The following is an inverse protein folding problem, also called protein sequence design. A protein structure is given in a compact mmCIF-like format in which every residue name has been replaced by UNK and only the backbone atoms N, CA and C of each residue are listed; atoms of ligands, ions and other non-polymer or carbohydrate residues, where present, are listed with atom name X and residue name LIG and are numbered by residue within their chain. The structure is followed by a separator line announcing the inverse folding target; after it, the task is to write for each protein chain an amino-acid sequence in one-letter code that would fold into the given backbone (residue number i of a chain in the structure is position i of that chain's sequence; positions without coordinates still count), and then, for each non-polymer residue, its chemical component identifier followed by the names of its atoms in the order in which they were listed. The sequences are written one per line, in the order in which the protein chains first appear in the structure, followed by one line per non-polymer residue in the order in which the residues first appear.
data_IF_299124778388
#
_entry.id   IF_299124778388
#
_cell.length_a   1.000
_cell.length_b   1.000
_cell.length_c   1.000
_cell.angle_alpha   90.00
_cell.angle_beta   90.00
_cell.angle_gamma   90.00
#
_symmetry.space_group_name_H-M   'P 1'
#
loop_
_entity.id
_entity.type
_entity.pdbx_description
1 polymer ?
#
# COMPACT_ATOMS: atom_id res chain seq x y z
N UNK A 1 17.01 14.59 -6.81
CA UNK A 1 15.93 13.55 -7.78
C UNK A 1 16.26 12.13 -8.04
N UNK A 2 15.25 11.08 -7.42
CA UNK A 2 15.43 9.82 -7.59
C UNK A 2 13.98 9.38 -8.15
N UNK A 3 14.05 8.24 -8.60
CA UNK A 3 12.51 7.12 -9.05
C UNK A 3 13.00 6.49 -7.88
N UNK A 4 11.31 6.33 -7.77
CA UNK A 4 11.20 5.53 -6.58
C UNK A 4 9.85 4.85 -6.90
N UNK A 5 10.55 3.46 -7.12
CA UNK A 5 9.49 1.72 -7.53
C UNK A 5 9.08 1.66 -6.01
N UNK A 6 7.67 1.51 -5.68
CA UNK A 6 6.88 0.93 -4.39
C UNK A 6 6.61 -0.45 -5.15
N UNK A 7 6.75 -1.67 -4.42
CA UNK A 7 6.46 -3.26 -4.55
C UNK A 7 5.73 -3.47 -3.64
N UNK A 8 4.31 -4.04 -3.38
CA UNK A 8 3.80 -5.31 -2.48
C UNK A 8 4.24 -6.67 -3.23
N UNK A 9 5.32 -7.20 -2.45
CA UNK A 9 6.11 -8.34 -2.79
C UNK A 9 6.60 -8.26 -4.04
N UNK A 10 6.18 -8.85 -5.54
CA UNK A 10 6.30 -8.76 -6.84
C UNK A 10 5.54 -7.82 -7.61
N UNK A 11 4.25 -6.99 -7.10
CA UNK A 11 3.39 -6.24 -7.81
C UNK A 11 4.11 -4.97 -7.50
N UNK A 12 4.41 -3.77 -8.55
CA UNK A 12 4.54 -2.25 -8.82
C UNK A 12 3.32 -1.59 -8.69
N UNK A 13 3.20 -1.39 -7.09
CA UNK A 13 2.09 -0.39 -6.94
C UNK A 13 1.80 1.21 -7.45
N UNK A 14 2.76 1.63 -7.17
CA UNK A 14 3.09 3.15 -7.44
C UNK A 14 5.10 3.53 -8.08
N UNK A 15 5.14 4.24 -9.09
CA UNK A 15 6.44 5.08 -9.09
C UNK A 15 6.00 6.11 -9.63
N UNK A 16 7.24 6.84 -9.16
CA UNK A 16 7.04 8.26 -9.00
C UNK A 16 8.97 8.92 -9.03
N UNK A 17 8.76 10.33 -9.18
CA UNK A 17 10.29 10.62 -9.04
C UNK A 17 9.77 11.27 -7.69
N UNK A 18 11.15 11.01 -6.81
CA UNK A 18 10.71 11.99 -5.21
C UNK A 18 12.43 12.55 -5.36
N UNK A 19 12.01 14.17 -4.53
CA UNK A 19 13.35 14.00 -3.84
C UNK A 19 14.30 13.51 -2.39
N UNK A 20 13.25 12.78 -1.84
CA UNK A 20 13.29 12.10 -0.64
C UNK A 20 13.24 10.94 -0.90
N UNK A 21 13.51 9.92 -0.23
CA UNK A 21 13.99 8.51 -0.58
C UNK A 21 12.93 8.20 0.78
N UNK A 22 12.30 7.13 1.28
CA UNK A 22 11.44 6.37 2.66
C UNK A 22 12.30 5.80 3.20
N UNK A 23 11.93 6.05 4.16
CA UNK A 23 12.87 5.33 5.01
C UNK A 23 12.08 3.92 5.54
N UNK A 24 12.81 2.76 5.59
CA UNK A 24 12.54 1.34 6.65
C UNK A 24 11.87 1.68 7.89
N UNK A 25 10.67 1.62 8.01
CA UNK A 25 9.81 1.56 9.13
C UNK A 25 8.88 3.14 8.72
N UNK A 26 8.84 3.51 8.12
CA UNK A 26 8.05 4.37 7.66
C UNK A 26 6.60 4.32 7.87
N UNK A 27 5.96 5.00 7.87
CA UNK A 27 4.17 4.62 7.59
C UNK A 27 4.12 5.51 6.31
N UNK A 28 3.72 5.25 5.70
CA UNK A 28 2.93 5.51 4.30
C UNK A 28 1.87 5.54 3.87
N UNK A 29 0.92 6.32 2.91
CA UNK A 29 -0.38 6.58 2.26
C UNK A 29 0.01 6.47 0.59
N UNK A 30 -0.03 5.22 -0.05
CA UNK A 30 -0.02 5.13 -1.43
C UNK A 30 -1.62 4.75 -1.87
N UNK A 31 -2.02 5.66 -3.34
CA UNK A 31 -3.35 4.71 -3.54
C UNK A 31 -4.20 4.96 -2.50
N UNK A 32 -4.38 5.86 -1.80
CA UNK A 32 -5.34 6.06 -0.78
C UNK A 32 -5.23 4.43 0.47
N UNK A 33 -4.38 3.62 0.28
CA UNK A 33 -4.23 2.34 1.15
C UNK A 33 -2.92 3.26 1.85
N UNK A 34 -3.23 2.49 3.42
CA UNK A 34 -1.96 2.90 4.34
C UNK A 34 -1.27 1.48 4.46
N UNK A 35 -0.50 1.77 4.66
CA UNK A 35 1.19 0.76 4.81
C UNK A 35 2.30 1.04 5.48
N UNK A 36 3.41 0.26 5.58
CA UNK A 36 4.37 0.66 5.85
C UNK A 36 5.42 -0.13 5.22
N UNK A 37 6.73 0.66 4.97
CA UNK A 37 7.77 0.44 5.02
C UNK A 37 8.43 -0.78 4.70
N UNK A 38 8.86 -1.61 4.14
CA UNK A 38 8.99 -3.00 4.87
C UNK A 38 10.54 -3.05 4.31
N UNK A 39 10.80 -2.33 3.28
CA UNK A 39 12.42 -2.03 3.29
C UNK A 39 12.56 -1.64 1.92
N UNK A 40 14.09 -0.92 1.49
CA UNK A 40 14.59 -0.29 0.48
C UNK A 40 15.09 -0.95 -0.04
N UNK A 41 15.96 -0.68 -1.51
CA UNK A 41 16.62 -1.31 -1.95
C UNK A 41 17.33 -0.37 -3.21
N UNK A 42 18.52 -0.59 -3.92
CA UNK A 42 19.12 0.44 -4.40
C UNK A 42 19.46 -0.11 -5.59
N UNK A 43 18.98 0.06 -7.35
CA UNK A 43 19.04 -1.06 -8.22
C UNK A 43 19.68 -0.24 -9.51
N UNK A 44 20.33 0.80 -9.38
CA UNK A 44 20.59 1.50 -10.32
C UNK A 44 21.12 3.47 -9.16
N UNK A 45 21.96 3.74 -10.33
CA UNK A 45 22.34 5.46 -9.74
C UNK A 45 20.92 6.15 -9.28
N UNK A 46 19.97 6.04 -9.69
CA UNK A 46 19.00 7.06 -9.48
C UNK A 46 17.92 6.27 -8.81
N UNK A 47 17.92 4.85 -9.16
CA UNK A 47 16.95 4.06 -9.07
C UNK A 47 16.31 3.22 -7.69
N UNK A 48 15.34 3.25 -6.25
CA UNK A 48 14.74 2.85 -5.41
C UNK A 48 13.52 1.88 -5.63
N UNK A 49 13.94 0.76 -5.11
CA UNK A 49 12.87 -0.44 -5.29
C UNK A 49 12.62 -0.39 -3.40
N UNK A 50 11.33 0.22 -3.18
CA UNK A 50 10.75 0.15 -1.89
C UNK A 50 9.63 -0.70 -1.38
N UNK A 51 9.99 -2.12 -0.90
CA UNK A 51 8.95 -2.72 -0.50
C UNK A 51 7.93 -2.09 0.33
N UNK A 52 6.83 -2.71 0.53
CA UNK A 52 6.03 -2.09 1.21
C UNK A 52 4.42 -3.20 1.21
N UNK A 53 4.10 -3.05 2.65
CA UNK A 53 2.87 -3.55 3.37
C UNK A 53 1.86 -3.19 3.59
N UNK A 54 0.65 -3.04 2.59
CA UNK A 54 -0.61 -2.48 3.35
C UNK A 54 -1.07 -3.42 4.33
N UNK A 55 -1.79 -2.52 4.82
CA UNK A 55 -3.41 -2.98 6.06
C UNK A 55 -4.11 -3.89 5.22
N UNK A 56 -4.90 -4.65 5.17
CA UNK A 56 -5.69 -5.70 4.66
C UNK A 56 -7.05 -4.82 4.92
N UNK A 57 -7.47 -4.51 3.76
CA UNK A 57 -9.01 -4.05 3.38
C UNK A 57 -9.53 -5.09 4.08
N UNK A 58 -10.34 -4.85 5.56
CA UNK A 58 -11.48 -5.42 5.80
C UNK A 58 -12.60 -4.94 5.35
N UNK A 59 -13.26 -5.39 3.99
CA UNK A 59 -14.50 -5.32 3.50
C UNK A 59 -15.51 -6.01 4.75
N UNK A 60 -15.72 -4.95 5.79
CA UNK A 60 -16.70 -5.20 6.54
C UNK A 60 -18.31 -4.93 5.89
N UNK A 61 -18.20 -7.11 5.39
CA UNK A 61 -19.64 -7.60 4.72
C UNK A 61 -20.73 -6.69 5.55
N UNK A 62 -21.00 -5.73 4.84
CA UNK A 62 -22.52 -5.31 5.86
C UNK A 62 -23.63 -6.35 6.57
N UNK A 63 -23.35 -7.05 7.35
CA UNK A 63 -24.43 -8.35 8.08
C UNK A 63 -25.81 -7.82 6.86
N UNK A 64 -26.27 -8.13 6.36
CA UNK A 64 -27.22 -7.90 5.37
C UNK A 64 -28.56 -8.73 6.30
N UNK A 65 -28.99 -8.09 7.65
CA UNK A 65 -29.57 -8.33 8.39
C UNK A 65 -30.97 -8.55 7.41
N UNK A 66 -31.20 -9.98 6.70
CA UNK A 66 -32.56 -10.12 6.45
C UNK A 66 -33.36 -10.02 7.15
N UNK A 67 -33.74 -8.84 7.52
CA UNK A 67 -35.08 -8.53 8.21
C UNK A 67 -35.98 -8.49 7.35
N UNK A 68 -36.32 -10.19 6.87
CA UNK A 68 -37.57 -10.64 6.16
C UNK A 68 -38.83 -9.91 7.24
N UNK A 69 -39.51 -9.54 7.14
CA UNK A 69 -40.63 -9.10 7.93
C UNK A 69 -41.42 -9.99 7.21
N UNK A 70 -41.39 -11.59 7.79
CA UNK A 70 -42.94 -12.57 7.82
C UNK A 70 -43.60 -12.35 8.71
N UNK A 71 -44.91 -12.27 8.64
CA UNK A 71 -45.75 -12.22 8.84
C UNK A 71 -46.92 -11.20 9.32
N UNK A 72 -48.20 -10.94 8.87
CA UNK A 72 -49.21 -12.01 8.82
C UNK A 72 -50.53 -11.52 7.98
#
# INVERSE_FOLDING_TARGET
MAVVHYFEGRLLVLSRLMDEIPTAGQDIKIKGRKGKVAGVSEKGENIFHVQVTFEPVVKRQALLSDNKKKRR
#
